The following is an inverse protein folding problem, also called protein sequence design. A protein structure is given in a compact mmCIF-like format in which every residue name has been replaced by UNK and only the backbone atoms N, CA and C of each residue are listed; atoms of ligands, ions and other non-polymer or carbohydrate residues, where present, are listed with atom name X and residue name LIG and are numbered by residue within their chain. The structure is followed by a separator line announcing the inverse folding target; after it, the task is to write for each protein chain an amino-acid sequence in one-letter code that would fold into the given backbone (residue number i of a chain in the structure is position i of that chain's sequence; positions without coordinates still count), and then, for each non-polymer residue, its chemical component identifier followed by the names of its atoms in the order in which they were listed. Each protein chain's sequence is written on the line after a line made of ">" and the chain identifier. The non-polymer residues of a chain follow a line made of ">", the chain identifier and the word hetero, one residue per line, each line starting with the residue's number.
data_IF_352345260386
#
_entry.id   IF_352345260386
#
_cell.length_a   1.000
_cell.length_b   1.000
_cell.length_c   1.000
_cell.angle_alpha   90.00
_cell.angle_beta   90.00
_cell.angle_gamma   90.00
#
_symmetry.space_group_name_H-M   'P 1'
#
loop_
_entity.id
_entity.type
_entity.pdbx_description
1 polymer ?
#
# COMPACT_ATOMS: atom_id res chain seq x y z
N UNK A 1 -49.29 -5.51 -9.62
CA UNK A 1 -48.71 -4.53 -9.43
C UNK A 1 -47.28 -4.79 -9.08
N UNK A 2 -47.26 -6.27 -8.40
CA UNK A 2 -45.52 -6.82 -8.18
C UNK A 2 -44.82 -6.55 -9.14
N UNK A 3 -44.92 -7.10 -10.30
CA UNK A 3 -44.66 -7.82 -11.68
C UNK A 3 -43.90 -6.46 -11.80
N UNK A 4 -44.70 -5.26 -11.98
CA UNK A 4 -44.25 -3.87 -12.59
C UNK A 4 -43.00 -3.48 -11.56
N UNK A 5 -43.77 -3.48 -9.90
CA UNK A 5 -42.77 -2.94 -9.33
C UNK A 5 -40.95 -4.15 -9.51
N UNK A 6 -40.82 -4.96 -9.83
CA UNK A 6 -40.06 -6.16 -10.03
C UNK A 6 -39.07 -5.70 -10.86
N UNK A 7 -40.15 -5.37 -12.13
CA UNK A 7 -39.53 -4.90 -13.04
C UNK A 7 -38.75 -3.35 -13.18
N UNK A 8 -39.34 -2.32 -12.59
CA UNK A 8 -38.60 -1.21 -12.27
C UNK A 8 -37.35 -0.84 -11.59
N UNK A 9 -37.50 -2.04 -10.04
CA UNK A 9 -36.33 -2.26 -9.71
C UNK A 9 -35.11 -2.83 -10.22
N UNK A 10 -35.46 -3.94 -11.51
CA UNK A 10 -34.30 -4.46 -12.09
C UNK A 10 -34.13 -3.30 -12.96
N UNK A 11 -34.70 -2.19 -13.57
CA UNK A 11 -34.34 -0.45 -14.53
C UNK A 11 -33.29 -0.01 -13.50
N UNK A 12 -33.95 0.08 -12.14
CA UNK A 12 -33.01 1.30 -11.87
C UNK A 12 -32.02 0.65 -10.53
N UNK A 13 -31.32 -0.63 -11.09
CA UNK A 13 -30.16 -1.27 -10.64
C UNK A 13 -29.15 -0.31 -11.51
N UNK A 14 -28.20 0.28 -9.96
CA UNK A 14 -27.37 0.79 -10.55
C UNK A 14 -26.20 0.50 -11.07
N UNK A 15 -26.02 0.83 -12.70
CA UNK A 15 -24.68 0.22 -13.22
C UNK A 15 -23.73 0.18 -11.94
N UNK A 16 -23.24 -1.12 -11.23
CA UNK A 16 -22.09 -1.36 -10.08
C UNK A 16 -21.47 -0.90 -10.86
N UNK A 17 -20.33 0.43 -11.71
CA UNK A 17 -19.14 0.39 -12.25
C UNK A 17 -18.43 0.78 -10.50
N UNK A 18 -17.84 -0.86 -10.09
CA UNK A 18 -16.59 -0.64 -9.32
C UNK A 18 -15.24 -0.16 -10.24
N UNK A 19 -14.32 0.09 -9.46
CA UNK A 19 -13.14 0.61 -10.44
C UNK A 19 -12.53 -0.36 -10.70
N UNK A 20 -12.74 -0.81 -11.80
CA UNK A 20 -11.57 -1.58 -12.80
C UNK A 20 -10.48 -1.33 -12.73
N UNK A 21 -9.44 -0.75 -11.64
CA UNK A 21 -8.14 -0.64 -11.92
C UNK A 21 -7.08 -1.95 -12.29
N UNK A 22 -6.56 -2.05 -13.21
CA UNK A 22 -5.55 -2.96 -13.51
C UNK A 22 -4.30 -3.58 -12.43
N UNK A 23 -4.91 -2.46 -11.17
CA UNK A 23 -3.68 -2.64 -10.08
C UNK A 23 -4.30 -3.53 -9.20
N UNK A 24 -5.19 -3.12 -8.49
CA UNK A 24 -5.92 -3.30 -7.27
C UNK A 24 -7.55 -4.04 -7.67
N UNK A 25 -7.49 -4.97 -8.70
CA UNK A 25 -9.05 -6.01 -8.52
C UNK A 25 -9.55 -6.21 -7.42
N UNK A 26 -9.18 -6.34 -6.08
CA UNK A 26 -9.31 -6.60 -5.15
C UNK A 26 -8.59 -5.60 -4.23
N UNK A 27 -9.46 -5.26 -2.52
CA UNK A 27 -8.96 -4.27 -2.24
C UNK A 27 -7.37 -4.45 -1.52
N UNK A 28 -6.56 -3.88 -1.13
CA UNK A 28 -5.28 -4.50 -1.39
C UNK A 28 -4.87 -4.42 0.47
N UNK A 29 -4.25 -5.63 0.70
CA UNK A 29 -3.90 -6.16 1.85
C UNK A 29 -2.32 -5.80 2.28
N UNK A 30 -1.96 -5.58 3.33
CA UNK A 30 -0.38 -5.28 3.67
C UNK A 30 -0.78 -4.85 5.44
N UNK A 31 0.45 -4.01 6.19
CA UNK A 31 0.68 -3.38 6.84
C UNK A 31 1.47 -1.99 6.78
N UNK A 32 0.82 -0.94 7.88
CA UNK A 32 1.16 0.03 7.82
C UNK A 32 1.91 0.46 8.78
N UNK A 33 3.04 1.00 8.83
CA UNK A 33 3.80 1.64 9.98
C UNK A 33 3.11 2.47 11.13
N UNK A 34 2.75 3.04 10.35
CA UNK A 34 1.88 4.67 11.25
C UNK A 34 1.08 4.13 12.38
N UNK A 35 -0.12 3.16 12.48
CA UNK A 35 -0.84 2.30 13.69
C UNK A 35 0.17 2.08 14.71
N UNK A 36 1.17 1.60 14.57
CA UNK A 36 1.90 1.36 15.75
C UNK A 36 3.55 1.88 16.80
N UNK A 37 3.86 2.30 15.29
CA UNK A 37 5.74 3.09 15.20
C UNK A 37 5.29 4.28 15.36
N UNK A 38 4.01 4.92 14.21
CA UNK A 38 4.60 6.19 13.75
C UNK A 38 5.89 7.14 13.21
N UNK A 39 6.85 7.86 13.78
CA UNK A 39 7.95 7.94 13.42
C UNK A 39 9.38 7.30 13.85
N UNK A 40 9.01 6.39 14.63
CA UNK A 40 10.16 5.24 15.14
C UNK A 40 10.46 4.33 14.50
N UNK A 41 10.35 4.25 12.98
CA UNK A 41 10.65 3.26 12.39
C UNK A 41 12.03 3.32 11.87
N UNK A 42 12.47 2.22 11.13
CA UNK A 42 14.19 1.34 10.94
C UNK A 42 14.16 0.86 9.50
N UNK A 43 15.30 0.47 9.41
CA UNK A 43 15.33 -0.95 8.04
C UNK A 43 15.12 -1.95 8.82
N UNK A 44 15.65 -2.03 10.24
CA UNK A 44 15.37 -3.60 10.83
C UNK A 44 14.32 -3.50 11.44
N UNK A 45 13.73 -2.93 11.89
CA UNK A 45 11.99 -2.87 12.18
C UNK A 45 11.18 -3.64 10.84
N UNK A 46 11.52 -2.79 10.15
CA UNK A 46 10.60 -3.40 8.20
C UNK A 46 11.16 -4.37 8.27
N UNK A 47 12.37 -5.08 8.14
CA UNK A 47 12.94 -6.16 7.49
C UNK A 47 12.47 -7.38 8.70
N UNK A 48 12.49 -6.90 9.96
CA UNK A 48 11.52 -8.19 11.12
C UNK A 48 10.31 -8.02 10.60
N UNK A 49 8.92 -6.70 10.19
CA UNK A 49 8.09 -7.59 9.98
C UNK A 49 7.51 -7.93 8.56
N UNK A 50 8.11 -7.94 8.01
CA UNK A 50 8.44 -8.60 6.47
C UNK A 50 8.68 -10.25 7.22
N UNK A 51 9.60 -10.16 7.81
CA UNK A 51 10.10 -12.05 8.05
C UNK A 51 9.20 -12.42 8.82
N UNK A 52 8.32 -11.71 10.00
CA UNK A 52 7.09 -11.85 10.84
C UNK A 52 5.70 -12.52 9.53
N UNK A 53 5.84 -11.24 8.83
CA UNK A 53 4.42 -11.64 8.03
C UNK A 53 4.71 -12.78 7.08
N UNK A 54 6.00 -13.39 6.94
CA UNK A 54 6.09 -14.12 5.93
C UNK A 54 5.79 -15.85 7.59
N UNK A 55 6.56 -15.42 7.91
CA UNK A 55 6.98 -16.80 8.85
C UNK A 55 5.24 -17.13 9.57
N UNK A 56 4.06 -16.57 10.05
CA UNK A 56 3.41 -16.71 10.34
C UNK A 56 2.15 -16.35 8.97
N UNK A 57 2.19 -16.86 7.80
CA UNK A 57 1.76 -17.20 7.10
C UNK A 57 0.75 -15.53 6.58
N UNK A 58 0.91 -14.83 6.68
CA UNK A 58 0.07 -13.07 6.23
C UNK A 58 0.26 -13.41 5.14
N UNK A 59 1.41 -13.43 4.75
CA UNK A 59 1.60 -13.12 2.94
C UNK A 59 0.46 -14.19 1.98
N UNK A 60 0.54 -15.55 2.35
CA UNK A 60 -0.01 -16.73 1.89
C UNK A 60 -1.42 -15.93 1.47
N UNK A 61 -2.04 -15.16 3.09
CA UNK A 61 -3.32 -15.52 3.01
C UNK A 61 -3.87 -13.36 2.27
N UNK A 62 -2.55 -12.95 1.43
CA UNK A 62 -2.75 -12.03 0.76
C UNK A 62 -2.25 -10.68 1.31
N UNK A 63 -1.54 -10.39 2.36
CA UNK A 63 -0.97 -9.64 3.02
C UNK A 63 0.45 -9.38 2.25
N UNK A 64 0.05 -8.14 1.01
CA UNK A 64 1.61 -8.34 0.13
C UNK A 64 2.22 -7.43 0.19
N UNK A 65 1.56 -6.19 0.70
CA UNK A 65 2.21 -4.58 1.32
C UNK A 65 2.31 -4.59 2.22
N UNK A 66 3.96 -3.79 2.29
CA UNK A 66 4.67 -3.44 3.81
C UNK A 66 4.45 -1.63 3.31
N UNK A 67 3.63 -0.47 4.06
CA UNK A 67 3.32 0.12 3.85
C UNK A 67 4.07 1.39 4.48
N UNK A 68 5.31 2.31 3.92
CA UNK A 68 5.88 3.02 5.52
C UNK A 68 5.52 4.40 5.20
N UNK A 69 4.95 4.88 6.17
CA UNK A 69 4.07 5.91 6.07
C UNK A 69 5.12 7.47 6.26
N UNK A 70 4.46 8.72 7.28
CA UNK A 70 5.12 9.78 7.46
C UNK A 70 7.03 9.03 8.09
N UNK A 71 8.12 10.44 7.97
CA UNK A 71 8.95 10.05 8.51
C UNK A 71 10.18 9.45 8.75
N UNK A 72 9.99 8.35 7.05
CA UNK A 72 11.29 7.46 6.59
C UNK A 72 12.10 8.64 5.92
N UNK A 73 11.94 9.52 5.20
CA UNK A 73 12.44 10.68 4.60
C UNK A 73 13.67 11.16 5.83
N UNK A 74 15.12 11.12 5.09
CA UNK A 74 16.12 11.93 6.25
C UNK A 74 16.35 13.18 5.21
N UNK A 75 17.58 13.50 5.31
CA UNK A 75 17.84 14.50 4.10
C UNK A 75 18.15 14.91 3.04
N UNK A 76 18.05 16.08 2.50
CA UNK A 76 17.97 16.16 0.90
C UNK A 76 19.27 16.59 0.53
N UNK A 77 19.78 15.82 -0.54
CA UNK A 77 21.31 16.29 -1.44
C UNK A 77 20.09 17.34 -2.07
N UNK A 78 20.25 18.84 -2.65
CA UNK A 78 19.81 19.66 -3.71
C UNK A 78 20.37 19.73 -4.42
N UNK A 79 22.24 19.19 -4.68
CA UNK A 79 22.37 18.86 -6.06
C UNK A 79 22.14 17.50 -6.86
N UNK A 80 21.51 16.87 -6.68
CA UNK A 80 21.50 15.68 -7.20
C UNK A 80 19.80 15.67 -7.28
N UNK A 81 19.30 16.33 -6.51
CA UNK A 81 17.65 16.36 -6.27
C UNK A 81 17.21 15.03 -5.50
N UNK A 82 18.17 14.00 -4.67
CA UNK A 82 17.48 13.47 -4.05
C UNK A 82 17.19 13.03 -2.93
N UNK A 83 16.59 12.40 -1.64
CA UNK A 83 16.52 12.49 -1.02
C UNK A 83 17.25 11.09 -0.19
N UNK A 84 17.98 11.48 0.47
CA UNK A 84 19.13 10.38 1.19
C UNK A 84 18.51 9.23 2.35
N UNK A 85 17.26 9.58 2.71
CA UNK A 85 16.35 7.93 3.68
C UNK A 85 17.08 8.48 4.97
N UNK A 86 16.69 7.38 5.68
CA UNK A 86 17.18 6.93 7.10
C UNK A 86 17.59 5.59 7.20
N UNK A 87 17.36 5.06 5.69
CA UNK A 87 17.95 3.68 6.07
C UNK A 87 19.50 3.49 5.12
N UNK A 88 20.05 2.54 6.08
CA UNK A 88 21.50 2.58 6.15
C UNK A 88 21.98 1.87 4.43
N UNK A 89 20.86 0.60 3.81
CA UNK A 89 20.63 -0.09 2.70
C UNK A 89 19.29 0.94 2.09
N UNK A 90 19.39 1.74 1.51
CA UNK A 90 19.11 2.70 0.77
C UNK A 90 17.99 1.43 -0.21
N UNK A 91 16.83 1.35 0.08
CA UNK A 91 15.66 1.30 -1.56
C UNK A 91 15.07 2.60 -1.91
N UNK A 92 16.56 3.18 -2.86
CA UNK A 92 15.63 4.91 -3.56
C UNK A 92 15.37 4.07 -4.72
N UNK A 93 13.71 4.91 -4.41
CA UNK A 93 12.82 4.68 -5.34
C UNK A 93 12.56 6.25 -5.95
N UNK A 94 12.55 6.59 -7.64
CA UNK A 94 12.26 7.60 -8.17
C UNK A 94 10.73 8.17 -7.85
N UNK A 95 10.33 9.06 -7.08
CA UNK A 95 8.99 9.36 -6.91
C UNK A 95 8.15 10.73 -6.84
N UNK A 96 7.62 10.76 -8.37
CA UNK A 96 7.51 12.00 -8.47
C UNK A 96 6.49 13.25 -7.23
N UNK A 97 6.40 14.03 -7.57
CA UNK A 97 6.09 15.23 -6.31
C UNK A 97 4.52 14.77 -6.25
N UNK A 98 4.74 14.39 -5.04
CA UNK A 98 2.97 14.38 -3.95
C UNK A 98 2.64 12.74 -4.81
N UNK A 99 3.69 12.46 -5.23
CA UNK A 99 3.06 10.77 -5.18
C UNK A 99 3.43 9.59 -4.07
N UNK A 100 2.89 8.38 -3.92
CA UNK A 100 3.08 7.18 -3.54
C UNK A 100 3.60 6.04 -4.13
N UNK A 101 4.44 5.88 -3.78
CA UNK A 101 4.78 4.38 -4.32
C UNK A 101 4.65 3.11 -3.23
N UNK A 102 4.15 1.98 -3.88
CA UNK A 102 3.58 0.75 -3.12
C UNK A 102 5.02 -0.18 -3.11
N UNK A 103 5.71 -0.60 -3.03
CA UNK A 103 6.70 -1.58 -2.87
C UNK A 103 6.54 -2.65 -2.38
N UNK A 104 6.14 -3.46 -3.73
CA UNK A 104 5.90 -4.99 -3.42
C UNK A 104 6.84 -6.27 -3.51
N UNK A 105 7.26 -6.74 -2.63
CA UNK A 105 8.77 -7.42 -2.55
C UNK A 105 8.17 -8.86 -3.15
N UNK A 106 8.78 -9.25 -4.40
CA UNK A 106 8.72 -10.47 -5.04
C UNK A 106 9.88 -11.10 -4.83
N UNK A 107 9.36 -12.25 -3.91
CA UNK A 107 10.14 -13.48 -3.69
C UNK A 107 9.85 -14.51 -4.47
#
# INVERSE_FOLDING_TARGET
>A
MRIVLTLLLLILAPVISAQKGLLAPTPPMGWISWNLFEGNISESLVMQIADAMVDNGLRELGYEYIILDDLWQGGRDLWSHMDLGLFENEISLSVEPHQCRIIRFYK
#
